data_IF_516251519730
#
_entry.id   IF_516251519730
#
_cell.length_a   1.000
_cell.length_b   1.000
_cell.length_c   1.000
_cell.angle_alpha   90.00
_cell.angle_beta   90.00
_cell.angle_gamma   90.00
#
_symmetry.space_group_name_H-M   'P 1'
#
loop_
_entity.id
_entity.type
_entity.pdbx_description
1 polymer ?
#
# COMPACT_ATOMS: atom_id res chain seq x y z
N UNK A 1 -12.04 -9.96 26.99
CA UNK A 1 -12.05 -8.29 26.93
C UNK A 1 -10.40 -8.07 27.79
N UNK A 2 -9.53 -9.30 28.09
CA UNK A 2 -8.15 -8.49 28.88
C UNK A 2 -7.28 -8.07 27.71
N UNK A 3 -7.10 -9.06 26.69
CA UNK A 3 -5.95 -8.51 25.38
C UNK A 3 -6.57 -7.40 24.76
N UNK A 4 -7.61 -6.85 24.42
CA UNK A 4 -7.48 -5.37 24.21
C UNK A 4 -7.44 -4.06 24.87
N UNK A 5 -7.97 -4.55 26.56
CA UNK A 5 -7.43 -3.65 26.97
C UNK A 5 -5.89 -2.84 27.59
N UNK A 6 -5.21 -4.29 27.22
CA UNK A 6 -3.69 -4.23 27.56
C UNK A 6 -2.87 -3.81 26.10
N UNK A 7 -4.13 -4.05 24.85
CA UNK A 7 -3.38 -3.14 23.90
C UNK A 7 -3.70 -1.70 23.63
N UNK A 8 -4.46 -1.13 24.43
CA UNK A 8 -4.73 0.07 24.42
C UNK A 8 -4.41 1.13 25.11
N UNK A 9 -3.21 2.05 24.86
CA UNK A 9 -2.58 2.78 25.50
C UNK A 9 -3.53 4.32 25.07
N UNK A 10 -2.81 5.62 26.03
CA UNK A 10 -2.81 6.58 25.81
C UNK A 10 -4.70 7.15 25.45
N UNK A 11 -4.38 8.00 24.23
CA UNK A 11 -5.31 8.91 23.88
C UNK A 11 -6.08 7.71 23.41
N UNK A 12 -6.63 6.29 22.57
CA UNK A 12 -6.72 5.36 21.62
C UNK A 12 -7.40 4.54 22.92
N UNK A 13 -6.71 4.71 24.24
CA UNK A 13 -7.86 3.95 25.59
C UNK A 13 -8.86 4.50 26.15
N UNK A 14 -8.58 6.46 26.10
CA UNK A 14 -9.60 7.24 27.06
C UNK A 14 -10.66 6.78 25.86
N UNK A 15 -10.45 6.90 24.59
CA UNK A 15 -12.08 6.96 23.43
C UNK A 15 -12.62 5.79 23.75
N UNK A 16 -12.60 4.84 24.29
CA UNK A 16 -13.26 3.52 24.50
C UNK A 16 -13.29 2.98 26.06
N UNK A 17 -12.69 3.72 26.68
CA UNK A 17 -13.00 3.11 28.33
C UNK A 17 -14.34 3.26 28.68
N UNK A 18 -15.27 4.11 28.45
CA UNK A 18 -16.33 4.52 28.64
C UNK A 18 -17.47 2.94 27.82
N UNK A 19 -16.87 2.24 27.03
CA UNK A 19 -17.17 1.53 25.91
C UNK A 19 -17.05 -0.16 26.04
N UNK A 20 -15.33 -0.06 26.99
CA UNK A 20 -15.05 -1.53 27.50
C UNK A 20 -15.84 -1.97 28.50
N UNK A 21 -16.57 -0.98 29.26
CA UNK A 21 -17.10 -1.70 30.61
C UNK A 21 -17.92 -2.25 30.40
N UNK A 22 -18.45 -2.61 29.10
CA UNK A 22 -19.95 -3.30 28.36
C UNK A 22 -19.08 -4.54 28.00
N UNK A 23 -19.04 -5.76 28.54
CA UNK A 23 -18.94 -7.09 27.87
C UNK A 23 -19.06 -7.02 26.67
N UNK A 24 -20.34 -6.59 25.72
CA UNK A 24 -20.48 -7.31 24.68
C UNK A 24 -19.73 -6.28 23.49
N UNK A 25 -19.65 -4.87 23.81
CA UNK A 25 -18.98 -4.08 22.45
C UNK A 25 -17.92 -4.27 21.60
N UNK A 26 -16.99 -5.41 21.73
CA UNK A 26 -15.85 -5.81 21.08
C UNK A 26 -15.71 -4.99 19.62
N UNK A 27 -17.05 -5.61 19.34
CA UNK A 27 -17.07 -4.87 17.72
C UNK A 27 -16.88 -3.31 17.22
N UNK A 28 -17.81 -3.04 18.37
CA UNK A 28 -18.39 -1.14 18.08
C UNK A 28 -16.99 -0.53 18.91
N UNK A 29 -16.17 -1.17 19.20
CA UNK A 29 -14.51 -0.95 19.86
C UNK A 29 -13.95 -0.66 19.09
N UNK A 30 -13.66 -1.63 17.84
CA UNK A 30 -12.90 -1.72 16.54
C UNK A 30 -13.20 -0.89 15.79
N UNK A 31 -14.45 -0.72 15.71
CA UNK A 31 -15.11 0.31 14.26
C UNK A 31 -14.95 1.58 14.89
N UNK A 32 -14.72 1.87 16.45
CA UNK A 32 -14.80 3.58 16.61
C UNK A 32 -13.13 3.88 16.75
N UNK A 33 -11.77 2.39 16.68
CA UNK A 33 -11.43 3.07 16.82
C UNK A 33 -10.24 2.98 15.21
N UNK A 34 -11.12 2.35 14.54
CA UNK A 34 -11.01 2.22 12.99
C UNK A 34 -11.43 3.60 12.25
N UNK A 35 -12.66 4.09 13.12
CA UNK A 35 -13.08 5.39 12.29
C UNK A 35 -12.32 6.52 12.63
N UNK A 36 -11.51 6.60 13.91
CA UNK A 36 -10.95 7.57 14.32
C UNK A 36 -8.97 7.76 14.07
N UNK A 37 -8.56 6.60 13.77
CA UNK A 37 -7.57 5.91 13.90
C UNK A 37 -6.94 5.44 12.65
N UNK A 38 -8.03 5.15 11.88
CA UNK A 38 -7.93 4.06 10.69
C UNK A 38 -7.16 4.89 9.42
N UNK A 39 -7.77 6.27 9.41
CA UNK A 39 -7.52 7.12 8.19
C UNK A 39 -7.19 6.63 6.54
N UNK A 40 -7.98 5.61 6.54
CA UNK A 40 -7.80 4.90 4.89
C UNK A 40 -7.42 5.94 4.44
N UNK A 41 -7.75 7.14 3.82
CA UNK A 41 -7.46 7.84 2.79
C UNK A 41 -5.74 8.26 2.79
N UNK A 42 -5.46 8.59 3.97
CA UNK A 42 -3.87 8.74 4.06
C UNK A 42 -3.30 7.60 3.99
N UNK A 43 -3.59 6.48 4.10
CA UNK A 43 -3.16 5.21 4.01
C UNK A 43 -2.83 4.44 2.60
N UNK A 44 -3.99 4.54 1.97
CA UNK A 44 -4.17 4.65 0.09
C UNK A 44 -3.53 5.44 0.11
N UNK A 45 -3.34 7.18 -0.08
CA UNK A 45 -2.46 7.74 -0.83
C UNK A 45 -0.94 7.48 -0.64
N UNK A 46 -0.43 7.16 0.44
CA UNK A 46 1.07 6.57 0.84
C UNK A 46 0.69 5.12 -0.19
N UNK A 47 -0.14 4.47 -0.39
CA UNK A 47 0.08 3.34 -0.98
C UNK A 47 0.49 2.97 -2.78
N UNK A 48 -0.71 4.20 -2.84
CA UNK A 48 -0.42 4.94 -4.50
C UNK A 48 0.72 5.21 -4.32
N UNK A 49 1.23 6.42 -3.34
CA UNK A 49 2.75 6.91 -3.77
C UNK A 49 3.96 5.98 -3.64
N UNK A 50 3.63 4.64 -3.34
CA UNK A 50 4.92 3.82 -2.92
C UNK A 50 4.60 2.95 -4.20
N UNK A 51 3.80 2.92 -4.75
CA UNK A 51 3.89 2.46 -6.31
C UNK A 51 4.02 2.99 -7.20
N UNK A 52 3.13 4.64 -6.78
CA UNK A 52 4.17 5.64 -7.80
C UNK A 52 5.71 5.42 -7.88
N UNK A 53 6.35 5.72 -6.39
CA UNK A 53 8.20 5.76 -6.45
C UNK A 53 8.41 4.34 -6.78
N UNK A 54 8.12 2.89 -7.15
CA UNK A 54 8.53 1.93 -7.41
C UNK A 54 9.28 2.04 -9.03
N UNK A 55 10.15 1.53 -9.12
CA UNK A 55 11.32 1.62 -10.29
C UNK A 55 10.19 0.70 -11.37
N UNK A 56 9.94 1.49 -12.89
CA UNK A 56 9.19 0.78 -13.78
C UNK A 56 9.60 -0.92 -13.96
N UNK A 57 8.56 -1.83 -13.77
CA UNK A 57 9.14 -3.19 -13.32
C UNK A 57 9.61 -4.12 -14.99
N UNK A 58 11.23 -4.04 -14.65
CA UNK A 58 12.17 -4.41 -15.70
C UNK A 58 12.10 -5.61 -16.41
N UNK A 59 11.94 -6.22 -17.57
CA UNK A 59 11.80 -7.62 -17.69
C UNK A 59 13.26 -8.39 -17.80
N UNK A 60 14.24 -8.03 -17.57
CA UNK A 60 15.39 -8.64 -16.86
C UNK A 60 15.38 -8.81 -15.51
N UNK A 61 14.85 -8.14 -14.59
CA UNK A 61 15.16 -8.07 -13.28
C UNK A 61 13.44 -8.72 -12.96
N UNK A 62 13.42 -10.25 -12.91
CA UNK A 62 12.12 -10.97 -12.34
C UNK A 62 11.79 -10.28 -10.76
N UNK A 63 12.64 -9.94 -9.98
CA UNK A 63 12.44 -9.44 -8.61
C UNK A 63 11.49 -8.52 -8.96
N UNK A 64 12.25 -7.60 -9.58
CA UNK A 64 11.23 -6.35 -9.73
C UNK A 64 9.71 -6.16 -10.28
N UNK A 65 9.76 -7.02 -11.19
CA UNK A 65 8.29 -7.39 -11.56
C UNK A 65 7.56 -7.70 -10.74
N UNK A 66 7.70 -9.09 -9.88
CA UNK A 66 7.82 -9.65 -8.75
C UNK A 66 7.37 -8.63 -7.69
N UNK A 67 8.19 -7.72 -7.03
CA UNK A 67 7.65 -6.62 -6.03
C UNK A 67 7.12 -5.64 -6.36
N UNK A 68 6.64 -5.18 -7.77
CA UNK A 68 5.78 -4.17 -8.01
C UNK A 68 4.30 -4.64 -8.13
N UNK A 69 3.87 -6.29 -8.93
CA UNK A 69 2.73 -7.12 -9.02
C UNK A 69 2.60 -7.17 -7.18
N UNK A 70 3.29 -7.28 -6.36
CA UNK A 70 3.09 -7.50 -4.78
C UNK A 70 2.47 -6.01 -3.92
N UNK A 71 2.99 -5.13 -4.94
CA UNK A 71 2.93 -3.73 -4.05
C UNK A 71 1.49 -3.47 -4.31
N UNK A 72 1.04 -3.72 -5.96
CA UNK A 72 -0.37 -3.56 -6.64
C UNK A 72 -1.23 -4.39 -6.26
N UNK A 73 -1.21 -5.68 -5.67
CA UNK A 73 -1.69 -6.71 -5.19
C UNK A 73 -2.39 -5.93 -3.56
N UNK A 74 -0.96 -5.75 -2.60
CA UNK A 74 -1.40 -5.43 -1.33
C UNK A 74 -1.91 -3.90 -1.22
N UNK A 75 -1.77 -2.61 -2.22
CA UNK A 75 -2.39 -1.59 -2.61
C UNK A 75 -4.17 -2.09 -2.49
N UNK A 76 -4.49 -3.16 -3.70
CA UNK A 76 -5.98 -3.19 -4.08
C UNK A 76 -6.61 -4.12 -2.37
N UNK A 77 -6.25 -4.87 -2.29
CA UNK A 77 -6.19 -5.35 -0.79
C UNK A 77 -6.49 -4.50 0.34
N UNK A 78 -5.59 -3.44 0.97
CA UNK A 78 -6.06 -2.48 1.81
C UNK A 78 -7.74 -1.51 0.92
N UNK A 79 -7.44 -1.37 -0.28
CA UNK A 79 -8.53 -0.67 -0.70
C UNK A 79 -9.68 -1.30 -0.70
N UNK A 80 -9.74 -2.61 -0.50
CA UNK A 80 -11.17 -3.36 -0.58
C UNK A 80 -11.26 -3.62 0.88
N UNK A 81 -9.94 -3.79 1.84
CA UNK A 81 -10.62 -4.08 3.16
C UNK A 81 -11.04 -2.67 3.79
N UNK A 82 -11.01 -1.35 3.45
CA UNK A 82 -11.33 -0.02 3.88
C UNK A 82 -12.63 0.40 3.13
N UNK A 83 -13.11 -0.85 2.38
CA UNK A 83 -14.62 -0.50 1.47
C UNK A 83 -14.28 0.59 0.74
N UNK A 84 -13.34 0.78 0.18
CA UNK A 84 -13.06 2.21 -0.84
C UNK A 84 -12.67 1.38 -2.23
N UNK A 85 -13.78 0.76 -3.08
CA UNK A 85 -14.16 0.02 -3.54
C UNK A 85 -13.82 0.64 -5.13
N UNK A 86 -14.90 1.93 -5.02
CA UNK A 86 -14.52 3.41 -5.88
C UNK A 86 -13.35 3.40 -6.52
N UNK A 87 -12.03 3.57 -5.51
CA UNK A 87 -10.95 4.03 -6.26
C UNK A 87 -9.79 2.63 -6.81
N UNK A 88 -10.40 1.52 -7.17
CA UNK A 88 -10.51 0.49 -8.09
C UNK A 88 -10.58 0.81 -9.31
N UNK A 89 -11.53 1.13 -9.09
CA UNK A 89 -12.63 1.23 -10.56
C UNK A 89 -11.85 3.07 -11.49
N UNK A 90 -10.84 3.75 -10.39
CA UNK A 90 -10.70 4.73 -10.87
C UNK A 90 -9.84 4.52 -12.28
N UNK A 91 -10.16 4.98 -13.59
CA UNK A 91 -9.45 4.47 -14.55
C UNK A 91 -8.18 5.25 -14.96
N UNK A 92 -8.04 6.52 -13.93
CA UNK A 92 -6.66 7.68 -13.96
C UNK A 92 -5.69 6.01 -13.25
N UNK A 93 -5.92 6.09 -12.37
CA UNK A 93 -5.36 4.98 -11.72
C UNK A 93 -4.66 3.73 -12.30
N UNK A 94 -6.12 2.85 -12.81
CA UNK A 94 -5.68 1.72 -14.00
C UNK A 94 -4.80 2.11 -15.41
N UNK A 95 -5.38 3.30 -16.05
CA UNK A 95 -4.02 4.05 -16.87
C UNK A 95 -2.74 4.10 -16.39
N UNK A 96 -2.47 4.52 -15.38
CA UNK A 96 -1.31 4.86 -15.02
C UNK A 96 -0.43 3.67 -14.42
N UNK A 97 -1.17 2.87 -13.80
CA UNK A 97 -0.52 1.69 -13.37
C UNK A 97 -0.11 0.80 -14.39
N UNK A 98 -1.11 0.44 -15.87
CA UNK A 98 -0.79 -0.11 -17.11
C UNK A 98 -0.44 0.62 -18.03
N UNK A 99 0.02 2.13 -18.08
CA UNK A 99 1.31 2.40 -18.58
C UNK A 99 2.38 2.33 -18.13
N UNK A 100 2.57 1.87 -16.58
CA UNK A 100 4.21 2.02 -16.26
C UNK A 100 4.28 0.38 -16.65
N UNK A 101 3.60 -0.29 -16.76
CA UNK A 101 4.05 -2.00 -17.19
C UNK A 101 3.99 -1.85 -18.52
N UNK A 102 3.58 -0.74 -19.29
CA UNK A 102 3.65 -1.20 -20.75
C UNK A 102 5.11 -0.07 -21.04
N UNK A 103 5.47 0.75 -20.48
CA UNK A 103 7.00 1.62 -20.86
C UNK A 103 8.05 0.56 -20.55
N UNK A 104 7.49 0.04 -19.50
CA UNK A 104 9.13 -0.95 -19.17
C UNK A 104 8.78 -2.39 -20.06
N UNK A 105 7.76 -2.82 -20.92
CA UNK A 105 8.07 -3.40 -22.12
C UNK A 105 8.51 -3.02 -23.07
N UNK A 106 8.65 -1.11 -23.47
CA UNK A 106 8.76 -0.34 -24.52
C UNK A 106 10.28 0.26 -23.90
N UNK A 107 10.61 0.49 -22.93
CA UNK A 107 12.03 1.49 -22.62
C UNK A 107 12.87 0.31 -21.62
N UNK A 108 12.72 -1.02 -21.25
CA UNK A 108 13.46 -1.38 -19.72
C UNK A 108 14.90 -2.05 -20.13
N UNK A 109 15.23 -2.70 -21.68
CA UNK A 109 16.48 -2.95 -21.71
C UNK A 109 17.06 -1.72 -22.25
N UNK A 110 16.63 -1.06 -23.45
CA UNK A 110 17.70 -0.14 -23.80
C UNK A 110 19.02 0.85 -22.75
N UNK A 111 18.28 1.14 -20.96
CA UNK A 111 18.76 2.12 -20.26
C UNK A 111 19.63 1.31 -19.57
N UNK A 112 19.71 -0.04 -19.36
CA UNK A 112 20.65 -0.78 -18.43
C UNK A 112 21.86 -1.06 -19.21
N UNK A 113 22.09 -1.39 -20.37
CA UNK A 113 23.28 -1.44 -20.91
C UNK A 113 23.74 -0.25 -21.54
N UNK A 114 23.31 0.58 -21.23
CA UNK A 114 24.31 2.51 -21.21
C UNK A 114 25.04 2.12 -19.96
N UNK A 115 24.32 1.94 -18.80
CA UNK A 115 25.45 2.44 -17.52
C UNK A 115 26.32 1.38 -17.26
N UNK A 116 25.81 0.08 -17.79
CA UNK A 116 27.16 -1.09 -17.44
C UNK A 116 28.45 -0.96 -18.68
N UNK A 117 27.83 -0.62 -19.28
CA UNK A 117 29.86 -0.09 -20.33
C UNK A 117 30.41 0.88 -19.37
N UNK A 118 29.33 1.96 -18.79
CA UNK A 118 30.56 3.33 -18.64
C UNK A 118 30.73 2.81 -16.92
N UNK A 119 30.84 1.64 -16.23
CA UNK A 119 31.24 1.24 -15.40
C UNK A 119 32.57 -0.30 -15.64
N UNK A 120 32.58 -0.70 -16.14
CA UNK A 120 33.75 -1.77 -16.77
C UNK A 120 34.70 -0.64 -17.72
N UNK A 121 35.48 0.34 -17.61
CA UNK A 121 36.37 0.60 -17.91
C UNK A 121 36.94 1.88 -17.01
N UNK A 122 37.75 0.75 -16.36
CA UNK A 122 38.79 1.30 -15.09
C UNK A 122 39.01 0.12 -14.28
N UNK A 123 39.97 -0.61 -14.58
CA UNK A 123 40.97 -1.37 -13.87
C UNK A 123 41.90 -2.24 -14.52
#
# INVERSE_FOLDING_TARGET
MIRLQKALKGPALEVVRSRLLLPEVGPQVIATLRSRYGRPEHLISALIGNVRRMPAPCREKHDTGVAFGEAVRSMEDHMQAAGLRAHLTNPLLLQEIVERFQTSEQYSCARNQAFKRESCGSY
#
